data_IF_876974964233
#
_entry.id   IF_876974964233
#
_cell.length_a   1.000
_cell.length_b   1.000
_cell.length_c   1.000
_cell.angle_alpha   90.00
_cell.angle_beta   90.00
_cell.angle_gamma   90.00
#
_symmetry.space_group_name_H-M   'P 1'
#
loop_
_entity.id
_entity.type
_entity.pdbx_description
1 polymer ?
#
# COMPACT_ATOMS: atom_id res chain seq x y z
N UNK A 1 10.32 0.51 24.32
CA UNK A 1 11.05 1.53 24.48
C UNK A 1 10.40 3.10 24.56
N UNK A 2 11.22 3.79 25.15
CA UNK A 2 10.63 5.36 24.55
C UNK A 2 10.34 5.99 23.31
N UNK A 3 9.32 6.39 23.69
CA UNK A 3 8.90 6.78 21.94
C UNK A 3 9.15 8.29 22.25
N UNK A 4 9.35 8.71 20.97
CA UNK A 4 9.84 10.51 20.61
C UNK A 4 8.54 11.06 21.26
N UNK A 5 8.85 12.47 21.35
CA UNK A 5 7.54 13.07 21.99
C UNK A 5 6.70 13.64 21.23
N UNK A 6 5.65 13.20 20.65
CA UNK A 6 4.50 13.99 19.71
C UNK A 6 4.63 15.34 19.76
N UNK A 7 4.86 15.86 18.79
CA UNK A 7 4.38 17.46 18.53
C UNK A 7 2.95 17.41 18.87
N UNK A 8 2.55 18.73 19.52
CA UNK A 8 0.40 18.31 19.82
C UNK A 8 0.17 18.29 18.92
N UNK A 9 0.62 18.74 17.54
CA UNK A 9 -0.61 17.95 16.05
C UNK A 9 -0.16 16.75 15.56
N UNK A 10 0.68 15.95 16.16
CA UNK A 10 0.68 14.96 15.65
C UNK A 10 0.38 13.83 16.30
N UNK A 11 -0.19 14.08 17.87
CA UNK A 11 -0.89 12.97 18.33
C UNK A 11 -2.43 12.89 18.31
N UNK A 12 -3.00 13.55 17.54
CA UNK A 12 -4.69 12.78 17.04
C UNK A 12 -4.15 12.50 15.28
N UNK A 13 -3.39 12.43 14.39
CA UNK A 13 -3.20 12.02 13.23
C UNK A 13 -3.09 10.51 12.85
N UNK A 14 -4.18 10.06 12.24
CA UNK A 14 -4.45 8.54 11.85
C UNK A 14 -3.37 8.07 11.28
N UNK A 15 -2.80 6.85 12.47
CA UNK A 15 -1.85 6.53 10.94
C UNK A 15 -2.43 5.72 9.62
N UNK A 16 -1.80 5.95 8.32
CA UNK A 16 -2.20 4.65 7.39
C UNK A 16 -1.94 3.66 8.16
N UNK A 17 -3.27 2.46 7.98
CA UNK A 17 -3.11 1.07 8.62
C UNK A 17 -1.93 -0.12 7.78
N UNK A 18 -1.85 0.46 6.54
CA UNK A 18 -0.70 -0.16 5.59
C UNK A 18 0.75 0.15 6.02
N UNK A 19 0.65 1.16 6.97
CA UNK A 19 2.10 1.80 7.42
C UNK A 19 2.35 1.77 8.95
N UNK A 20 2.02 0.88 9.94
CA UNK A 20 2.10 1.53 11.29
C UNK A 20 2.92 1.18 11.68
N UNK A 21 3.63 2.15 12.29
CA UNK A 21 5.06 1.71 14.02
C UNK A 21 4.96 0.64 14.20
N UNK A 22 6.17 -0.29 14.01
CA UNK A 22 6.24 -1.71 15.06
C UNK A 22 5.33 -1.35 16.22
N UNK A 23 5.88 -0.54 17.05
CA UNK A 23 5.52 -0.20 18.40
C UNK A 23 4.43 -0.22 18.63
N UNK A 24 3.59 0.71 17.76
CA UNK A 24 1.77 0.58 17.89
C UNK A 24 1.52 -0.63 16.95
N UNK A 25 1.91 -1.61 16.36
CA UNK A 25 1.79 -2.68 16.03
C UNK A 25 1.65 -4.30 17.09
N UNK A 26 2.97 -3.83 17.93
CA UNK A 26 2.87 -4.92 19.62
C UNK A 26 2.13 -4.49 20.61
N UNK A 27 1.30 -2.91 20.59
CA UNK A 27 0.28 -3.23 21.27
C UNK A 27 -0.46 -3.25 20.66
N UNK A 28 -1.03 -3.77 20.01
CA UNK A 28 -2.66 -3.81 19.07
C UNK A 28 -2.44 -5.83 19.39
N UNK A 29 -1.52 -6.28 19.95
CA UNK A 29 -1.35 -7.79 20.38
C UNK A 29 0.18 -8.23 20.50
N UNK A 30 -0.28 -9.40 21.84
CA UNK A 30 1.32 -10.37 21.31
C UNK A 30 1.76 -10.70 20.12
N UNK A 31 0.59 -11.29 19.43
CA UNK A 31 0.82 -12.23 17.95
C UNK A 31 0.76 -11.52 16.95
N UNK A 32 0.74 -9.92 17.10
CA UNK A 32 0.53 -9.05 16.08
C UNK A 32 1.91 -9.21 14.97
N UNK A 33 2.96 -8.85 15.53
CA UNK A 33 3.92 -8.26 14.66
C UNK A 33 4.28 -10.08 14.05
N UNK A 34 3.83 -10.92 14.45
CA UNK A 34 4.29 -12.64 14.03
C UNK A 34 3.47 -12.73 12.95
N UNK A 35 2.40 -12.19 12.67
CA UNK A 35 1.15 -11.90 11.70
C UNK A 35 1.47 -11.50 10.47
N UNK A 36 2.00 -10.18 11.35
CA UNK A 36 2.52 -8.97 10.11
C UNK A 36 3.64 -9.04 9.55
N UNK A 37 4.63 -8.23 10.12
CA UNK A 37 6.02 -7.87 9.68
C UNK A 37 7.36 -9.68 10.22
N UNK A 38 6.91 -10.31 11.11
CA UNK A 38 7.83 -11.25 11.50
C UNK A 38 7.28 -12.72 10.92
N UNK A 39 5.90 -12.40 10.18
CA UNK A 39 5.74 -13.87 9.58
C UNK A 39 6.34 -14.48 8.85
N UNK A 40 6.75 -16.36 9.62
CA UNK A 40 7.42 -17.08 8.60
C UNK A 40 6.77 -18.07 7.78
N UNK A 41 5.99 -17.40 6.64
CA UNK A 41 5.10 -18.25 5.94
C UNK A 41 5.79 -18.61 4.56
N UNK A 42 6.31 -19.46 4.33
CA UNK A 42 6.76 -20.13 2.99
C UNK A 42 8.75 -20.37 3.40
N UNK A 43 8.79 -20.06 4.34
CA UNK A 43 10.29 -19.76 4.72
C UNK A 43 10.76 -20.96 5.82
N UNK A 44 11.66 -22.25 5.63
CA UNK A 44 12.31 -23.10 6.33
C UNK A 44 13.81 -22.52 6.91
N UNK A 45 14.24 -22.77 7.86
CA UNK A 45 15.81 -23.04 8.25
C UNK A 45 16.18 -23.83 8.25
N UNK A 46 17.31 -23.72 7.37
CA UNK A 46 18.27 -24.64 6.80
C UNK A 46 18.94 -25.55 7.29
N UNK A 47 19.16 -24.83 8.75
CA UNK A 47 20.05 -25.39 10.17
C UNK A 47 19.00 -25.90 10.57
N UNK A 48 17.78 -26.07 10.54
CA UNK A 48 16.68 -27.06 11.27
C UNK A 48 15.69 -26.72 10.32
N UNK A 49 15.44 -27.78 9.28
CA UNK A 49 14.40 -27.35 8.58
C UNK A 49 12.62 -28.58 9.42
N UNK A 50 12.79 -29.35 9.74
CA UNK A 50 11.76 -30.18 10.62
C UNK A 50 11.01 -28.98 11.77
N UNK A 51 11.86 -27.91 12.39
CA UNK A 51 10.97 -27.21 13.41
C UNK A 51 10.86 -25.71 12.65
N UNK A 52 9.56 -25.23 12.11
CA UNK A 52 9.22 -23.92 11.70
C UNK A 52 9.67 -22.75 12.42
N UNK A 53 10.36 -21.70 11.74
CA UNK A 53 10.59 -20.35 12.48
C UNK A 53 9.15 -20.05 13.08
N UNK A 54 9.36 -19.85 14.33
CA UNK A 54 7.94 -19.09 15.07
C UNK A 54 7.26 -17.94 14.70
N UNK A 55 8.93 -17.04 14.71
CA UNK A 55 8.68 -15.33 13.86
C UNK A 55 10.18 -15.28 12.93
N UNK A 56 10.33 -14.41 12.16
CA UNK A 56 11.45 -14.23 11.40
C UNK A 56 11.53 -12.19 11.77
N UNK A 57 12.72 -12.12 10.93
CA UNK A 57 13.09 -10.62 10.19
C UNK A 57 13.28 -10.37 9.35
N UNK A 58 12.86 -10.17 8.37
CA UNK A 58 13.30 -10.02 7.18
C UNK A 58 14.56 -8.94 6.59
N UNK A 59 15.49 -8.96 5.78
CA UNK A 59 16.49 -8.18 5.46
C UNK A 59 16.69 -8.08 3.98
N UNK A 60 16.53 -6.77 3.57
CA UNK A 60 16.76 -6.95 1.89
C UNK A 60 17.74 -5.85 1.67
N UNK A 61 18.21 -6.17 0.95
CA UNK A 61 19.55 -5.70 0.54
C UNK A 61 19.09 -4.10 -0.25
N UNK A 62 19.42 -3.08 -0.17
CA UNK A 62 19.47 -1.62 -0.51
C UNK A 62 20.28 -0.92 -1.36
N UNK A 63 21.84 -1.57 -1.59
CA UNK A 63 22.86 -1.11 -2.56
C UNK A 63 23.27 -2.22 -3.15
N UNK A 64 23.61 -2.16 -4.27
CA UNK A 64 24.18 -3.11 -5.80
C UNK A 64 25.51 -3.60 -4.81
N UNK A 65 25.90 -2.79 -3.62
CA UNK A 65 27.10 -3.59 -2.77
C UNK A 65 27.22 -4.46 -2.11
N UNK A 66 26.04 -4.95 -1.61
CA UNK A 66 25.59 -5.46 -0.09
C UNK A 66 26.52 -5.18 1.47
N UNK A 67 26.26 -3.79 0.65
CA UNK A 67 26.80 -3.17 2.10
C UNK A 67 25.85 -2.85 3.01
N UNK A 68 24.59 -2.57 2.29
CA UNK A 68 23.25 -2.01 2.85
C UNK A 68 22.13 -2.83 3.12
N UNK A 69 21.65 -2.77 5.00
CA UNK A 69 20.21 -3.79 4.37
C UNK A 69 19.03 -3.43 5.35
N UNK A 70 17.80 -3.11 4.77
CA UNK A 70 17.07 -2.37 4.94
C UNK A 70 16.41 -3.69 6.22
N UNK A 71 15.12 -3.59 7.03
CA UNK A 71 15.08 -4.12 7.83
C UNK A 71 13.36 -3.82 7.36
N UNK A 72 13.12 -5.29 6.71
CA UNK A 72 11.49 -5.31 6.12
C UNK A 72 10.42 -4.83 6.83
N UNK A 73 9.51 -4.08 7.18
CA UNK A 73 8.43 -3.86 7.92
C UNK A 73 8.79 -3.47 9.02
N UNK A 74 9.65 -2.90 9.27
CA UNK A 74 9.85 -2.36 10.48
C UNK A 74 9.92 -0.93 10.55
N UNK A 75 9.15 -0.08 10.07
CA UNK A 75 8.47 1.46 10.10
C UNK A 75 8.34 1.73 11.67
N UNK A 76 9.01 3.27 12.15
CA UNK A 76 8.81 3.01 13.77
C UNK A 76 9.13 4.66 13.81
N UNK A 77 8.53 4.88 15.04
CA UNK A 77 8.86 6.09 15.92
C UNK A 77 9.23 6.45 16.86
N UNK A 78 10.15 5.45 17.40
CA UNK A 78 11.31 4.82 18.19
C UNK A 78 12.28 6.28 18.81
N UNK A 79 12.80 6.70 19.97
CA UNK A 79 14.13 7.08 19.67
C UNK A 79 15.37 5.95 18.99
N UNK A 80 16.52 7.04 18.62
CA UNK A 80 17.02 6.34 18.26
C UNK A 80 18.62 5.21 19.15
N UNK A 81 18.36 5.44 20.32
CA UNK A 81 18.39 4.78 21.43
C UNK A 81 17.67 3.32 21.16
N UNK A 82 16.57 3.66 21.51
CA UNK A 82 15.82 2.21 21.59
C UNK A 82 15.50 1.59 20.66
N UNK A 83 15.38 2.51 19.32
CA UNK A 83 15.50 1.53 17.93
C UNK A 83 17.17 0.38 18.33
N UNK A 84 18.30 1.11 18.43
CA UNK A 84 19.37 0.46 18.59
C UNK A 84 19.44 -0.93 19.72
N UNK A 85 18.96 -0.52 20.73
CA UNK A 85 18.80 -1.54 21.81
C UNK A 85 17.94 -3.03 21.12
N UNK A 86 16.46 -2.17 21.27
CA UNK A 86 16.25 -3.35 20.66
C UNK A 86 16.38 -4.23 19.11
N UNK A 87 16.92 -3.62 18.18
CA UNK A 87 17.21 -4.32 17.11
C UNK A 87 18.58 -5.52 17.24
N UNK A 88 19.10 -4.75 18.75
CA UNK A 88 19.92 -6.02 18.83
C UNK A 88 19.98 -7.29 19.37
N UNK A 89 18.79 -7.01 19.81
CA UNK A 89 18.01 -7.85 20.69
C UNK A 89 17.76 -9.17 19.48
N UNK A 90 17.89 -8.88 18.31
CA UNK A 90 17.09 -9.40 17.32
C UNK A 90 18.31 -10.77 16.89
N UNK A 91 18.82 -12.12 16.48
CA UNK A 91 19.08 -13.01 16.53
C UNK A 91 19.93 -12.89 15.07
N UNK A 92 21.23 -12.84 15.03
CA UNK A 92 21.85 -11.87 14.10
C UNK A 92 22.22 -10.61 13.79
N UNK A 93 21.95 -9.91 14.34
CA UNK A 93 21.83 -8.30 14.58
C UNK A 93 22.51 -7.70 16.06
N UNK A 94 23.18 -8.49 16.52
CA UNK A 94 23.72 -8.09 18.26
C UNK A 94 24.60 -7.47 18.17
N UNK A 95 25.33 -7.47 16.73
CA UNK A 95 26.69 -6.46 16.95
C UNK A 95 26.50 -5.72 15.62
N UNK A 96 25.09 -5.50 14.86
CA UNK A 96 24.68 -4.37 13.99
C UNK A 96 25.17 -3.05 14.02
N UNK A 97 25.61 -2.60 12.87
CA UNK A 97 26.21 -1.13 13.19
C UNK A 97 24.82 -0.68 12.13
N UNK A 98 23.97 0.65 12.60
CA UNK A 98 23.02 1.11 11.97
C UNK A 98 23.48 2.62 11.11
N UNK A 99 23.56 2.34 10.12
CA UNK A 99 23.92 3.07 9.04
C UNK A 99 22.85 4.65 9.54
N UNK A 100 21.46 4.43 8.73
CA UNK A 100 20.16 4.92 8.93
C UNK A 100 19.07 4.24 10.16
N UNK A 101 18.55 4.89 11.16
CA UNK A 101 17.58 4.62 11.67
C UNK A 101 16.32 5.05 11.50
N UNK A 102 15.70 3.95 11.82
CA UNK A 102 13.91 4.38 10.96
C UNK A 102 13.36 5.58 11.71
N UNK A 103 12.48 6.02 11.40
CA UNK A 103 11.44 6.87 11.02
C UNK A 103 9.72 7.01 10.21
N UNK A 104 8.95 7.48 10.66
CA UNK A 104 7.77 8.01 10.22
C UNK A 104 7.44 9.13 9.92
N UNK A 105 7.18 9.26 8.55
CA UNK A 105 7.16 11.01 8.00
C UNK A 105 5.73 11.16 7.97
N UNK A 106 5.23 12.54 7.93
CA UNK A 106 3.80 13.08 7.72
C UNK A 106 3.53 13.38 6.35
N UNK A 107 2.57 12.68 6.12
CA UNK A 107 2.40 13.03 4.41
C UNK A 107 1.34 14.34 4.36
N UNK A 108 1.29 14.95 3.37
CA UNK A 108 -0.14 15.71 3.38
C UNK A 108 -0.57 15.52 1.90
N UNK A 109 -1.81 15.34 2.11
CA UNK A 109 -2.91 15.35 0.81
C UNK A 109 -4.31 15.79 0.99
N UNK A 110 -4.63 15.65 -0.62
CA UNK A 110 -6.02 17.13 -0.17
C UNK A 110 -6.98 15.81 -0.29
N UNK A 111 -8.50 16.42 -0.02
CA UNK A 111 -9.98 15.76 -0.18
C UNK A 111 -10.17 15.58 -1.24
N UNK A 112 -9.24 14.65 -2.04
CA UNK A 112 -9.80 14.59 -3.89
C UNK A 112 -11.25 14.22 -4.33
N UNK A 113 -11.47 13.72 -3.53
CA UNK A 113 -13.21 13.16 -4.38
C UNK A 113 -14.20 14.38 -3.73
N UNK A 114 -13.72 15.42 -2.99
CA UNK A 114 -14.56 16.32 -2.96
C UNK A 114 -13.89 17.45 -4.03
N UNK A 115 -12.37 17.73 -3.91
CA UNK A 115 -11.87 18.64 -5.10
C UNK A 115 -11.87 18.15 -6.50
N UNK A 116 -11.63 17.25 -6.92
CA UNK A 116 -11.06 16.79 -8.21
C UNK A 116 -12.22 16.44 -9.06
N UNK A 117 -12.23 16.76 -10.32
CA UNK A 117 -13.40 16.01 -10.93
C UNK A 117 -13.33 15.39 -11.75
N UNK A 118 -13.54 13.93 -12.35
CA UNK A 118 -13.43 13.18 -12.93
C UNK A 118 -12.21 12.91 -13.94
N UNK A 119 -11.60 14.59 -14.84
CA UNK A 119 -10.56 14.64 -15.29
C UNK A 119 -9.11 14.96 -14.19
N UNK A 120 -9.53 14.26 -13.02
CA UNK A 120 -8.12 14.82 -11.67
C UNK A 120 -8.06 16.04 -12.20
N UNK A 121 -8.98 17.25 -12.50
CA UNK A 121 -8.57 19.00 -12.13
C UNK A 121 -9.32 19.25 -11.25
N UNK A 122 -8.58 20.14 -10.41
CA UNK A 122 -9.86 20.93 -9.80
C UNK A 122 -10.89 21.85 -10.38
N UNK A 123 -11.69 21.04 -9.54
CA UNK A 123 -13.47 21.48 -10.19
C UNK A 123 -13.27 22.95 -9.60
N UNK A 124 -12.62 24.11 -8.74
CA UNK A 124 -12.28 25.30 -8.89
C UNK A 124 -11.62 25.81 -10.07
N UNK A 125 -10.65 25.19 -10.24
CA UNK A 125 -10.05 25.76 -11.35
C UNK A 125 -9.51 24.73 -12.68
N UNK A 126 -10.52 24.24 -13.29
CA UNK A 126 -9.93 23.06 -14.50
C UNK A 126 -8.32 23.21 -14.96
N UNK A 127 -7.80 24.09 -15.31
CA UNK A 127 -7.00 24.24 -15.63
C UNK A 127 -5.35 24.16 -14.81
N UNK A 128 -5.87 23.45 -13.96
CA UNK A 128 -4.63 22.76 -12.43
C UNK A 128 -5.43 21.50 -12.44
N UNK A 129 -4.25 20.79 -12.49
CA UNK A 129 -4.31 19.14 -11.94
C UNK A 129 -3.48 18.70 -10.89
N UNK A 130 -3.87 17.66 -10.60
CA UNK A 130 -2.80 17.16 -9.67
C UNK A 130 -2.26 15.83 -9.77
N UNK A 131 -1.56 15.08 -9.45
CA UNK A 131 -0.76 13.88 -9.56
C UNK A 131 -0.07 13.36 -8.32
N UNK A 132 0.18 11.59 -8.32
CA UNK A 132 0.47 11.40 -7.00
C UNK A 132 0.07 11.58 -5.73
N UNK A 133 0.92 11.20 -4.95
CA UNK A 133 0.32 11.06 -3.18
C UNK A 133 -0.14 12.04 -2.71
N UNK A 134 0.16 13.05 -3.60
CA UNK A 134 -1.16 14.64 -3.16
C UNK A 134 -2.34 14.27 -3.14
N UNK A 135 -2.73 13.32 -4.54
CA UNK A 135 -4.19 13.03 -4.13
C UNK A 135 -5.13 11.80 -3.63
N UNK A 136 -4.11 11.45 -2.92
CA UNK A 136 -4.28 10.39 -1.63
C UNK A 136 -4.16 9.25 -1.80
N UNK A 137 -3.67 8.71 -2.97
CA UNK A 137 -2.93 7.42 -3.47
C UNK A 137 -1.52 7.25 -2.37
N UNK A 138 -1.29 5.97 -1.95
CA UNK A 138 -0.03 5.35 -1.24
C UNK A 138 0.70 4.53 -2.00
N UNK A 139 2.06 4.47 -2.33
CA UNK A 139 3.06 3.74 -2.80
C UNK A 139 3.64 4.74 -4.40
N UNK A 140 4.72 3.94 -4.76
CA UNK A 140 5.28 4.25 -5.94
C UNK A 140 4.62 4.04 -6.73
N UNK A 141 4.14 3.07 -7.36
CA UNK A 141 3.41 2.38 -8.36
C UNK A 141 2.04 3.21 -8.44
N UNK A 142 1.59 3.63 -7.62
CA UNK A 142 0.16 4.29 -7.49
C UNK A 142 0.09 5.53 -7.50
N UNK A 143 1.15 6.13 -7.24
CA UNK A 143 1.52 7.07 -7.66
C UNK A 143 2.06 7.56 -9.17
N UNK A 144 3.11 6.76 -9.76
CA UNK A 144 3.47 6.82 -10.70
C UNK A 144 2.25 6.63 -12.38
N UNK A 145 1.64 5.84 -11.56
CA UNK A 145 -0.33 5.45 -12.62
C UNK A 145 -0.81 6.59 -12.92
N UNK A 146 -0.94 7.06 -11.54
CA UNK A 146 -1.56 8.17 -11.41
C UNK A 146 -1.48 9.55 -12.36
N UNK A 147 -0.23 9.24 -11.89
CA UNK A 147 0.89 10.74 -12.89
C UNK A 147 0.56 10.60 -14.47
N UNK A 148 0.79 9.31 -15.30
CA UNK A 148 0.32 8.77 -16.61
C UNK A 148 -0.95 9.11 -16.67
N UNK A 149 -1.80 9.05 -15.73
CA UNK A 149 -3.12 9.02 -16.58
C UNK A 149 -3.89 10.49 -16.53
N UNK A 150 -3.28 11.57 -15.44
CA UNK A 150 -3.18 13.00 -15.41
C UNK A 150 -2.20 13.64 -16.43
N UNK A 151 -0.95 12.50 -17.06
CA UNK A 151 -0.19 13.73 -17.92
C UNK A 151 -0.99 13.49 -19.63
N UNK A 152 -2.11 11.83 -19.64
CA UNK A 152 -2.33 11.82 -20.97
C UNK A 152 -3.62 12.66 -21.02
N UNK A 153 -4.06 13.09 -19.94
CA UNK A 153 -5.33 13.74 -19.77
C UNK A 153 -5.35 15.17 -19.99
N UNK A 154 -4.02 15.76 -19.47
CA UNK A 154 -3.78 17.10 -19.47
C UNK A 154 -2.91 17.40 -21.02
N UNK A 155 -2.46 16.37 -21.89
CA UNK A 155 -1.84 16.20 -23.08
C UNK A 155 -3.48 16.20 -23.73
N UNK A 156 -4.22 15.26 -23.76
CA UNK A 156 -5.64 15.13 -24.72
C UNK A 156 -6.03 16.82 -24.71
N UNK A 157 -5.99 17.63 -23.35
CA UNK A 157 -6.95 19.14 -23.16
C UNK A 157 -6.20 19.77 -24.28
N UNK A 158 -4.51 19.98 -24.17
CA UNK A 158 -3.64 21.07 -24.47
C UNK A 158 -3.56 20.63 -26.40
N UNK A 159 -4.50 19.88 -27.00
CA UNK A 159 -4.97 19.24 -28.06
C UNK A 159 -6.41 19.57 -28.22
N UNK A 160 -7.23 19.86 -27.92
CA UNK A 160 -8.71 20.05 -27.68
C UNK A 160 -9.40 18.94 -28.15
N UNK A 161 -8.73 17.83 -27.57
CA UNK A 161 -9.41 16.30 -27.21
C UNK A 161 -9.43 16.32 -25.63
N UNK A 162 -10.30 14.97 -25.58
CA UNK A 162 -10.65 14.56 -24.20
C UNK A 162 -10.09 12.95 -23.65
N UNK A 163 -9.45 12.63 -23.09
CA UNK A 163 -8.94 11.48 -22.62
C UNK A 163 -10.01 10.69 -21.58
N UNK A 164 -10.54 9.85 -21.86
CA UNK A 164 -11.62 9.17 -20.91
C UNK A 164 -10.82 8.68 -19.62
N UNK A 165 -10.97 8.70 -18.32
CA UNK A 165 -10.37 7.90 -17.40
C UNK A 165 -10.62 6.69 -17.85
N UNK A 166 -8.99 5.57 -17.29
CA UNK A 166 -9.24 4.08 -17.66
C UNK A 166 -10.46 3.34 -16.85
N UNK A 167 -10.95 2.14 -17.50
CA UNK A 167 -12.20 1.82 -16.70
C UNK A 167 -11.92 1.63 -15.68
N UNK A 168 -13.10 1.13 -14.88
CA UNK A 168 -13.08 1.35 -13.10
C UNK A 168 -12.61 -0.27 -13.22
N UNK A 169 -12.76 -1.46 -13.86
CA UNK A 169 -12.03 -2.51 -13.74
C UNK A 169 -10.78 -2.67 -13.37
N UNK A 170 -10.21 -1.60 -13.81
CA UNK A 170 -8.46 -1.35 -14.26
C UNK A 170 -7.76 -1.30 -12.61
N UNK A 171 -7.10 -1.48 -12.53
CA UNK A 171 -5.86 -0.76 -11.41
C UNK A 171 -6.04 0.59 -11.59
N UNK A 172 -5.64 0.84 -12.49
CA UNK A 172 -5.54 2.35 -12.94
C UNK A 172 -7.03 3.37 -12.39
N UNK A 173 -8.27 2.41 -13.05
CA UNK A 173 -9.65 2.91 -13.25
C UNK A 173 -9.91 3.50 -11.75
N UNK A 174 -9.62 2.24 -11.19
CA UNK A 174 -10.39 1.89 -9.73
C UNK A 174 -9.63 2.64 -8.81
N UNK A 175 -8.09 3.07 -8.81
CA UNK A 175 -7.73 4.18 -7.93
C UNK A 175 -8.09 5.74 -8.83
N UNK A 176 -8.27 5.82 -9.64
CA UNK A 176 -8.63 7.69 -10.25
C UNK A 176 -10.52 7.47 -9.43
N UNK A 177 -11.38 6.24 -9.76
CA UNK A 177 -12.26 6.45 -8.83
C UNK A 177 -12.15 6.69 -7.56
N UNK A 178 -11.48 6.38 -6.64
CA UNK A 178 -10.83 6.26 -5.07
C UNK A 178 -10.83 7.98 -5.23
N UNK A 179 -9.70 8.83 -5.99
CA UNK A 179 -9.79 9.92 -5.97
C UNK A 179 -10.49 11.09 -5.71
N UNK A 180 -11.77 10.60 -7.22
CA UNK A 180 -12.87 11.25 -7.94
C UNK A 180 -14.23 11.00 -7.31
N UNK A 181 -14.52 10.20 -6.34
CA UNK A 181 -16.07 10.01 -6.29
C UNK A 181 -16.14 8.03 -5.50
N UNK A 182 -15.27 7.49 -5.35
CA UNK A 182 -15.15 6.06 -4.87
C UNK A 182 -15.79 5.67 -3.16
N UNK A 183 -15.54 6.89 -2.38
CA UNK A 183 -15.05 6.92 -1.59
C UNK A 183 -16.30 7.07 -0.52
N UNK A 184 -16.77 6.57 0.40
CA UNK A 184 -17.98 6.42 1.50
C UNK A 184 -19.10 6.89 1.61
N UNK A 185 -19.97 7.25 0.96
CA UNK A 185 -20.71 8.79 0.94
C UNK A 185 -21.48 8.52 3.07
N UNK A 186 -21.41 9.37 3.35
CA UNK A 186 -22.07 9.40 4.93
C UNK A 186 -21.04 10.09 5.75
N UNK A 187 -21.87 11.29 6.86
CA UNK A 187 -21.40 12.08 8.06
C UNK A 187 -20.20 11.12 8.73
N UNK A 188 -20.11 10.16 8.42
CA UNK A 188 -18.43 9.46 9.16
C UNK A 188 -17.19 9.51 8.47
N UNK A 189 -17.93 9.28 6.82
CA UNK A 189 -16.63 9.11 5.93
C UNK A 189 -15.41 9.99 5.89
N UNK A 190 -14.57 9.41 6.29
CA UNK A 190 -13.25 10.29 6.12
C UNK A 190 -12.44 9.99 4.69
N UNK A 191 -11.91 10.89 4.15
CA UNK A 191 -11.54 10.54 2.92
C UNK A 191 -9.44 9.89 3.42
N UNK A 192 -9.35 8.91 3.39
CA UNK A 192 -7.77 8.35 3.35
C UNK A 192 -7.58 8.07 1.98
N UNK A 193 -5.72 8.17 2.29
CA UNK A 193 -4.79 7.46 1.23
C UNK A 193 -5.20 6.21 0.97
N UNK A 194 -4.83 5.52 0.03
CA UNK A 194 -4.99 4.10 0.00
C UNK A 194 -3.99 3.64 -1.05
N UNK A 195 -3.26 2.61 -1.15
CA UNK A 195 -2.50 1.87 -2.17
C UNK A 195 -3.77 0.77 -2.74
N UNK A 196 -3.12 0.33 -4.10
CA UNK A 196 -4.39 -0.56 -4.78
C UNK A 196 -4.28 -2.16 -4.20
N UNK A 197 -5.76 -2.34 -4.04
CA UNK A 197 -6.70 -3.86 -3.69
C UNK A 197 -7.62 -4.35 -4.33
N UNK A 198 -7.96 -5.65 -4.30
CA UNK A 198 -8.86 -6.20 -5.42
C UNK A 198 -10.06 -5.56 -4.72
N UNK A 199 -10.50 -5.26 -3.23
CA UNK A 199 -11.82 -4.48 -2.98
C UNK A 199 -12.01 -3.08 -3.40
N UNK A 200 -10.84 -2.46 -4.09
CA UNK A 200 -11.47 -1.86 -5.14
C UNK A 200 -12.06 -1.70 -6.26
N UNK A 201 -11.80 -3.18 -6.91
CA UNK A 201 -12.12 -3.36 -8.22
C UNK A 201 -14.23 -3.57 -7.96
N UNK A 202 -14.56 -3.29 -8.66
CA UNK A 202 -16.11 -4.18 -9.25
C UNK A 202 -16.34 -5.46 -9.39
N UNK A 203 -17.42 -5.97 -8.46
CA UNK A 203 -17.52 -7.04 -7.86
C UNK A 203 -18.07 -7.76 -9.76
N UNK A 204 -17.76 -9.01 -9.87
CA UNK A 204 -17.41 -9.95 -10.70
C UNK A 204 -18.52 -11.43 -10.43
N UNK A 205 -19.30 -11.82 -11.65
CA UNK A 205 -19.70 -13.05 -11.40
C UNK A 205 -19.00 -14.13 -11.94
N UNK A 206 -18.15 -14.97 -10.52
CA UNK A 206 -17.62 -16.02 -10.83
C UNK A 206 -17.94 -17.53 -10.73
N UNK A 207 -17.64 -18.49 -11.71
CA UNK A 207 -18.00 -19.27 -11.43
C UNK A 207 -16.59 -19.93 -10.70
N UNK A 208 -16.96 -20.75 -9.05
CA UNK A 208 -15.75 -21.19 -8.10
C UNK A 208 -15.76 -22.71 -8.51
N UNK A 209 -15.51 -23.59 -10.09
CA UNK A 209 -15.45 -24.56 -10.81
C UNK A 209 -13.93 -24.77 -11.70
N UNK A 210 -13.09 -25.57 -10.90
CA UNK A 210 -12.28 -25.95 -11.98
C UNK A 210 -11.63 -26.49 -13.22
N UNK A 211 -11.19 -26.80 -14.00
CA UNK A 211 -11.15 -27.67 -15.50
C UNK A 211 -12.06 -28.33 -15.31
N UNK A 212 -12.12 -28.95 -13.86
CA UNK A 212 -12.70 -30.34 -14.12
C UNK A 212 -13.90 -30.57 -13.69
N UNK A 213 -14.58 -29.44 -13.44
CA UNK A 213 -15.70 -29.00 -12.71
C UNK A 213 -16.20 -29.05 -11.18
N UNK A 214 -14.98 -29.13 -10.63
CA UNK A 214 -14.87 -29.25 -8.82
C UNK A 214 -15.04 -28.00 -8.28
N UNK A 215 -15.26 -27.98 -7.16
CA UNK A 215 -15.82 -26.74 -6.63
C UNK A 215 -14.59 -25.95 -6.02
N UNK A 216 -13.54 -25.11 -5.96
CA UNK A 216 -12.51 -24.33 -5.65
C UNK A 216 -12.81 -24.25 -4.52
N UNK A 217 -11.98 -23.88 -3.21
CA UNK A 217 -12.19 -23.93 -2.37
C UNK A 217 -11.07 -23.34 -1.24
N UNK A 218 -10.95 -22.47 -0.19
CA UNK A 218 -10.72 -22.42 0.48
C UNK A 218 -9.30 -20.85 0.32
N UNK A 219 -7.76 -21.16 -0.01
CA UNK A 219 -7.26 -20.27 -0.36
C UNK A 219 -6.93 -20.32 -1.79
N UNK A 220 -7.51 -21.37 -2.28
CA UNK A 220 -7.49 -21.29 -3.89
C UNK A 220 -8.57 -20.99 -4.66
N UNK A 221 -9.74 -20.41 -4.08
CA UNK A 221 -10.72 -19.81 -4.25
C UNK A 221 -10.42 -18.41 -3.81
N UNK A 222 -9.70 -17.87 -3.11
CA UNK A 222 -9.40 -16.25 -3.46
C UNK A 222 -8.64 -16.57 -4.36
N UNK A 223 -7.39 -16.92 -4.43
CA UNK A 223 -6.26 -16.72 -5.54
C UNK A 223 -6.90 -16.90 -6.97
N UNK A 224 -8.06 -17.80 -7.05
CA UNK A 224 -8.66 -17.99 -8.58
C UNK A 224 -9.65 -17.18 -8.51
N UNK A 225 -10.38 -15.73 -7.24
CA UNK A 225 -11.05 -14.80 -7.79
C UNK A 225 -9.89 -13.92 -8.26
N UNK A 226 -9.03 -13.56 -7.58
CA UNK A 226 -7.62 -12.16 -7.81
C UNK A 226 -7.64 -12.68 -9.24
N UNK A 227 -7.30 -13.84 -9.47
CA UNK A 227 -6.63 -14.17 -10.82
C UNK A 227 -7.95 -13.87 -11.96
N UNK A 228 -8.85 -14.40 -11.64
CA UNK A 228 -10.04 -13.42 -12.56
C UNK A 228 -10.31 -12.43 -13.00
N UNK A 229 -10.47 -11.63 -11.49
CA UNK A 229 -10.07 -10.26 -11.66
C UNK A 229 -9.43 -9.37 -12.25
N UNK A 230 -8.40 -9.79 -12.49
CA UNK A 230 -6.92 -9.38 -13.07
C UNK A 230 -7.36 -9.43 -14.59
N UNK A 231 -7.26 -11.14 -14.94
CA UNK A 231 -7.89 -11.13 -16.30
C UNK A 231 -8.52 -10.26 -16.61
N UNK A 232 -9.66 -9.85 -16.18
CA UNK A 232 -10.87 -9.15 -17.06
C UNK A 232 -10.11 -7.14 -17.05
N UNK A 233 -9.20 -6.92 -16.11
CA UNK A 233 -8.55 -5.95 -16.06
C UNK A 233 -7.54 -5.54 -16.85
N UNK A 234 -6.87 -6.97 -17.64
CA UNK A 234 -6.06 -6.89 -18.65
C UNK A 234 -6.30 -6.76 -19.80
N UNK A 235 -7.75 -7.13 -19.98
CA UNK A 235 -8.59 -7.28 -21.20
C UNK A 235 -9.12 -5.67 -21.35
N UNK A 236 -9.73 -5.45 -20.31
CA UNK A 236 -10.59 -4.38 -20.32
C UNK A 236 -9.46 -2.90 -20.28
N UNK A 237 -7.96 -2.90 -20.00
CA UNK A 237 -7.51 -1.44 -20.26
C UNK A 237 -6.87 -1.60 -21.62
N UNK A 238 -7.16 -2.70 -22.38
CA UNK A 238 -6.61 -2.81 -23.75
C UNK A 238 -7.68 -1.39 -24.55
N UNK A 239 -8.81 -1.24 -24.33
CA UNK A 239 -9.49 -0.58 -24.74
C UNK A 239 -9.17 1.18 -24.38
N UNK A 240 -8.34 1.24 -23.27
CA UNK A 240 -8.03 2.61 -23.17
C UNK A 240 -6.69 3.04 -23.48
N UNK A 241 -5.73 2.02 -23.56
CA UNK A 241 -3.91 1.89 -24.10
C UNK A 241 -4.50 2.49 -25.23
#
# INVERSE_FOLDING_TARGET
>A
GDKTEFKDWEKDTPYFDGCLPIEVMAERGRETLRHGPMKPVGLTNPHNPTVKPYAIVQLRQDNALGTLYNMVGFQTKMKYGAQTEIFRTIPGLEKAVFARLGGIHRNTFINSPKLLNAQLQLKSRPNLRFAGQIMGVEGYVESAALGLVTGRMAAAQARGAQCPPPPETTAMGALCKHVTGGFLSGPKAKFQPMNINFGLFPPMDISYRDADGNRIKGKDKTRFRKSKLAARALTDIQSWA
#
